data_IF_860283067216
#
_entry.id   IF_860283067216
#
_cell.length_a   1.000
_cell.length_b   1.000
_cell.length_c   1.000
_cell.angle_alpha   90.00
_cell.angle_beta   90.00
_cell.angle_gamma   90.00
#
_symmetry.space_group_name_H-M   'P 1'
#
loop_
_entity.id
_entity.type
_entity.pdbx_description
1 polymer ?
#
# COMPACT_ATOMS: atom_id res chain seq x y z
N UNK A 1 8.93 -23.37 -52.31
CA UNK A 1 8.33 -22.31 -52.44
C UNK A 1 8.11 -21.42 -51.39
N UNK A 2 9.75 -20.85 -50.75
CA UNK A 2 9.75 -19.95 -49.97
C UNK A 2 10.47 -18.51 -50.04
N UNK A 3 10.52 -18.16 -51.16
CA UNK A 3 10.68 -17.03 -51.51
C UNK A 3 9.80 -15.73 -52.21
N UNK A 4 9.16 -15.50 -50.95
CA UNK A 4 8.25 -14.02 -51.00
C UNK A 4 8.70 -13.50 -49.65
N UNK A 5 9.44 -13.06 -49.45
CA UNK A 5 9.90 -12.01 -48.61
C UNK A 5 8.64 -10.83 -48.55
N UNK A 6 8.01 -10.50 -48.27
CA UNK A 6 6.60 -9.54 -47.95
C UNK A 6 7.00 -8.36 -47.44
N UNK A 7 8.01 -7.73 -47.35
CA UNK A 7 8.64 -6.65 -46.44
C UNK A 7 8.01 -5.42 -47.47
N UNK A 8 7.00 -4.68 -46.57
CA UNK A 8 6.69 -3.13 -47.19
C UNK A 8 7.96 -2.18 -47.29
N UNK A 9 7.44 -1.21 -47.98
CA UNK A 9 8.47 -0.29 -48.54
C UNK A 9 8.86 0.38 -47.32
N UNK A 10 7.89 0.54 -46.29
CA UNK A 10 8.59 0.94 -45.02
C UNK A 10 8.93 0.07 -44.26
N UNK A 11 9.32 -1.20 -43.76
CA UNK A 11 9.37 -2.05 -43.40
C UNK A 11 11.20 -1.91 -43.96
N UNK A 12 11.26 -2.29 -44.97
CA UNK A 12 12.64 -2.49 -45.80
C UNK A 12 13.17 -0.97 -45.43
N UNK A 13 12.76 0.17 -45.43
CA UNK A 13 13.46 1.18 -44.89
C UNK A 13 13.67 1.47 -43.90
N UNK A 14 13.14 0.87 -42.66
CA UNK A 14 12.85 0.82 -41.39
C UNK A 14 14.61 -0.40 -41.09
N UNK A 15 14.39 -1.25 -41.58
CA UNK A 15 15.20 -2.37 -41.04
C UNK A 15 16.44 -2.24 -41.21
N UNK A 16 17.05 -0.81 -42.92
CA UNK A 16 18.00 -0.61 -43.08
C UNK A 16 18.49 0.44 -42.28
N UNK A 17 17.76 1.62 -41.31
CA UNK A 17 18.28 2.19 -40.70
C UNK A 17 18.12 2.22 -39.54
N UNK A 18 19.26 2.13 -38.69
CA UNK A 18 19.61 1.81 -37.32
C UNK A 18 18.51 2.98 -36.21
N UNK A 19 18.46 4.13 -36.91
CA UNK A 19 17.73 5.39 -36.21
C UNK A 19 16.22 5.36 -36.04
N UNK A 20 16.05 4.58 -37.54
CA UNK A 20 14.36 4.59 -37.86
C UNK A 20 14.08 3.51 -36.97
N UNK A 21 14.66 2.21 -36.98
CA UNK A 21 14.16 0.93 -36.25
C UNK A 21 14.39 1.45 -34.71
N UNK A 22 14.91 2.03 -34.25
CA UNK A 22 15.02 2.32 -32.89
C UNK A 22 14.26 3.28 -32.29
N UNK A 23 13.66 4.18 -33.73
CA UNK A 23 12.47 5.02 -33.33
C UNK A 23 11.01 4.77 -33.45
N UNK A 24 10.86 3.99 -34.42
CA UNK A 24 9.75 3.02 -34.40
C UNK A 24 9.53 2.11 -33.04
N UNK A 25 10.70 1.19 -32.53
CA UNK A 25 10.36 0.53 -31.67
C UNK A 25 10.10 1.22 -30.32
N UNK A 26 10.99 2.51 -30.22
CA UNK A 26 10.61 3.53 -29.54
C UNK A 26 9.10 3.81 -29.20
N UNK A 27 8.43 4.17 -30.23
CA UNK A 27 6.86 4.32 -30.46
C UNK A 27 6.28 3.39 -30.01
N UNK A 28 6.12 2.37 -30.75
CA UNK A 28 5.65 0.79 -30.71
C UNK A 28 5.64 0.74 -29.06
N UNK A 29 6.42 0.74 -28.07
CA UNK A 29 6.55 0.09 -26.60
C UNK A 29 6.45 1.27 -26.13
N UNK A 30 6.45 2.62 -26.53
CA UNK A 30 5.35 3.57 -25.39
C UNK A 30 3.94 3.78 -25.38
N UNK A 31 3.47 3.29 -26.66
CA UNK A 31 1.79 3.26 -26.51
C UNK A 31 0.94 2.62 -25.12
N UNK A 32 1.68 1.46 -25.16
CA UNK A 32 0.96 0.86 -23.90
C UNK A 32 1.09 1.22 -22.63
N UNK A 33 2.36 2.17 -22.29
CA UNK A 33 2.34 2.74 -21.04
C UNK A 33 1.46 3.84 -20.91
N UNK A 34 1.65 4.77 -22.17
CA UNK A 34 0.87 6.16 -22.38
C UNK A 34 -0.70 5.72 -22.12
N UNK A 35 -1.15 4.84 -22.47
CA UNK A 35 -2.50 4.20 -23.04
C UNK A 35 -2.92 3.53 -21.49
N UNK A 36 -2.33 3.03 -20.62
CA UNK A 36 -2.44 2.41 -19.50
C UNK A 36 -2.21 3.07 -18.21
N UNK A 37 -1.25 3.86 -18.14
CA UNK A 37 -0.45 4.40 -16.88
C UNK A 37 -0.79 6.46 -16.80
N UNK A 38 -0.89 6.80 -18.00
CA UNK A 38 -1.49 8.55 -17.84
C UNK A 38 -2.45 8.39 -17.66
N UNK A 39 -3.84 8.11 -18.48
CA UNK A 39 -4.97 8.20 -18.09
C UNK A 39 -5.67 8.08 -16.31
N UNK A 40 -4.44 7.14 -15.44
CA UNK A 40 -4.92 6.80 -13.70
C UNK A 40 -4.26 8.41 -13.09
N UNK A 41 -3.40 9.27 -13.77
CA UNK A 41 -3.33 10.03 -13.31
C UNK A 41 -4.64 11.40 -13.46
N UNK A 42 -5.39 11.64 -14.68
CA UNK A 42 -6.17 12.50 -15.00
C UNK A 42 -7.41 12.29 -14.91
N UNK A 43 -8.21 10.84 -14.86
CA UNK A 43 -9.43 10.35 -14.60
C UNK A 43 -9.70 10.44 -13.29
N UNK A 44 -10.53 11.15 -13.12
CA UNK A 44 -11.47 11.37 -11.41
C UNK A 44 -11.90 9.98 -11.18
N UNK A 45 -12.54 9.04 -12.26
CA UNK A 45 -13.02 7.83 -11.81
C UNK A 45 -12.22 6.97 -11.10
N UNK A 46 -11.01 6.71 -11.19
CA UNK A 46 -9.84 6.19 -10.68
C UNK A 46 -9.81 6.08 -9.43
N UNK A 47 -10.59 6.62 -8.18
CA UNK A 47 -10.53 6.54 -6.93
C UNK A 47 -11.53 7.24 -6.44
N UNK A 48 -12.62 6.33 -5.63
CA UNK A 48 -13.74 6.77 -5.12
C UNK A 48 -14.27 7.75 -4.72
N UNK A 49 -13.08 8.47 -3.85
CA UNK A 49 -13.20 9.32 -3.05
C UNK A 49 -13.72 10.66 -3.63
N UNK A 50 -13.54 10.68 -5.02
CA UNK A 50 -14.14 11.53 -6.06
C UNK A 50 -15.67 11.51 -6.13
N UNK A 51 -16.19 10.72 -5.85
CA UNK A 51 -17.36 10.17 -5.51
C UNK A 51 -18.14 10.55 -4.05
N UNK A 52 -16.98 10.03 -3.29
CA UNK A 52 -17.37 9.37 -1.60
C UNK A 52 -16.29 10.14 -0.79
N UNK A 53 -16.38 11.69 -1.02
CA UNK A 53 -15.59 12.38 0.09
C UNK A 53 -15.58 11.84 1.32
N UNK A 54 -16.09 11.43 1.73
CA UNK A 54 -16.14 10.36 3.03
C UNK A 54 -14.85 9.40 3.35
N UNK A 55 -14.34 8.94 2.44
CA UNK A 55 -13.48 7.74 2.27
C UNK A 55 -12.57 8.57 2.75
N UNK A 56 -11.92 9.49 2.37
CA UNK A 56 -10.26 9.95 2.94
C UNK A 56 -10.72 10.99 3.79
N UNK A 57 -9.84 11.19 4.89
CA UNK A 57 -10.23 12.03 6.14
C UNK A 57 -10.36 13.21 5.74
N UNK A 58 -11.08 14.27 6.02
CA UNK A 58 -11.38 15.32 5.46
C UNK A 58 -10.31 16.47 7.30
N UNK A 59 -9.32 16.72 7.33
CA UNK A 59 -9.31 17.02 8.40
C UNK A 59 -9.14 18.92 8.69
N UNK A 60 -10.19 18.91 9.69
CA UNK A 60 -9.79 19.92 9.97
C UNK A 60 -9.06 20.94 10.37
N UNK A 61 -8.52 22.45 10.66
CA UNK A 61 -7.91 23.11 10.88
C UNK A 61 -7.20 23.14 12.54
N UNK A 62 -6.02 22.88 12.39
CA UNK A 62 -5.94 22.88 14.05
C UNK A 62 -5.88 20.97 14.39
N UNK A 63 -6.53 20.16 13.60
CA UNK A 63 -6.51 18.75 14.11
C UNK A 63 -4.98 18.09 13.80
N UNK A 64 -4.77 16.87 14.66
CA UNK A 64 -4.00 16.11 14.79
C UNK A 64 -4.42 14.88 14.07
N UNK A 65 -3.23 14.69 13.95
CA UNK A 65 -3.43 13.00 13.32
C UNK A 65 -3.82 11.77 14.36
N UNK A 66 -3.76 12.31 15.58
CA UNK A 66 -4.19 11.97 17.22
C UNK A 66 -5.52 12.29 17.62
N UNK A 67 -6.17 13.12 16.42
CA UNK A 67 -7.68 13.51 16.67
C UNK A 67 -8.83 12.67 15.86
N UNK A 68 -7.98 12.08 15.51
CA UNK A 68 -8.55 10.91 13.88
C UNK A 68 -9.34 9.48 15.12
N UNK A 69 -10.26 9.04 14.83
CA UNK A 69 -10.57 8.09 15.19
C UNK A 69 -11.24 6.48 13.77
N UNK A 70 -10.74 5.84 14.44
CA UNK A 70 -11.79 4.86 13.24
C UNK A 70 -12.87 4.64 12.11
N UNK A 71 -12.53 4.98 11.33
CA UNK A 71 -13.81 5.08 10.26
C UNK A 71 -13.89 6.49 10.14
N UNK A 72 -13.01 7.34 10.27
CA UNK A 72 -13.54 9.11 9.87
C UNK A 72 -12.29 9.04 8.72
N UNK A 73 -12.62 7.97 8.02
CA UNK A 73 -11.82 8.00 6.39
C UNK A 73 -10.15 7.65 6.64
N UNK A 74 -9.48 7.70 5.56
CA UNK A 74 -8.40 7.20 5.07
C UNK A 74 -7.37 8.60 5.15
N UNK A 75 -6.41 8.38 6.42
CA UNK A 75 -5.64 9.36 6.46
C UNK A 75 -4.10 8.82 6.21
N UNK A 76 -2.80 9.83 5.87
CA UNK A 76 -1.59 9.94 6.44
C UNK A 76 -1.08 8.87 7.63
N UNK A 77 -0.52 7.69 7.59
CA UNK A 77 0.34 7.03 8.51
C UNK A 77 0.52 7.65 9.94
N UNK A 78 0.64 7.23 11.13
CA UNK A 78 1.25 7.87 12.10
C UNK A 78 2.78 7.55 12.00
N UNK A 79 3.92 8.11 13.04
CA UNK A 79 4.96 8.16 12.09
C UNK A 79 5.55 6.41 13.11
N UNK A 80 5.11 6.47 14.18
CA UNK A 80 4.93 4.70 14.72
C UNK A 80 3.90 3.68 13.22
N UNK A 81 3.19 4.25 12.38
CA UNK A 81 2.74 2.97 11.99
C UNK A 81 3.08 3.46 10.21
N UNK A 82 4.27 4.69 10.02
CA UNK A 82 5.21 4.28 9.10
C UNK A 82 6.18 3.75 9.51
N UNK A 83 6.88 3.92 10.45
CA UNK A 83 8.23 2.88 10.63
C UNK A 83 7.56 1.21 9.94
N UNK A 84 5.96 0.49 10.94
CA UNK A 84 5.52 -0.14 10.95
C UNK A 84 5.86 -0.70 9.55
N UNK A 85 4.89 -0.13 8.29
CA UNK A 85 5.50 -0.25 7.50
C UNK A 85 6.26 -0.82 6.61
N UNK A 86 7.29 0.52 7.16
CA UNK A 86 8.43 0.56 6.34
C UNK A 86 9.37 -1.34 6.96
N UNK A 87 8.94 -1.51 7.78
CA UNK A 87 9.46 -2.55 8.76
C UNK A 87 8.77 -3.90 7.97
N UNK A 88 7.22 -3.66 7.63
CA UNK A 88 6.70 -4.83 6.62
C UNK A 88 7.35 -5.02 5.75
N UNK A 89 7.75 -3.96 4.39
CA UNK A 89 8.39 -3.88 3.40
C UNK A 89 9.65 -4.94 3.50
N UNK A 90 10.61 -4.38 4.77
CA UNK A 90 12.07 -4.57 4.86
C UNK A 90 12.03 -6.42 5.15
N UNK A 91 11.06 -6.76 6.11
CA UNK A 91 10.90 -8.30 6.61
C UNK A 91 10.23 -8.88 5.54
N UNK A 92 9.72 -8.31 4.12
CA UNK A 92 9.49 -8.71 2.98
C UNK A 92 8.22 -9.88 3.13
N UNK A 93 7.08 -9.32 4.45
CA UNK A 93 6.17 -9.86 4.31
C UNK A 93 4.76 -9.78 3.25
N UNK A 94 5.19 -8.75 2.64
CA UNK A 94 4.18 -8.48 1.03
C UNK A 94 4.35 -10.04 0.43
N UNK A 95 5.72 -10.57 0.06
CA UNK A 95 6.11 -11.80 -0.42
C UNK A 95 4.63 -13.09 -0.20
N UNK A 96 4.51 -13.02 0.93
CA UNK A 96 2.87 -14.19 1.93
C UNK A 96 1.95 -13.60 2.23
N UNK A 97 1.65 -12.18 2.39
CA UNK A 97 0.10 -11.80 2.63
C UNK A 97 0.37 -10.49 1.54
N UNK A 98 -1.14 -10.27 0.98
CA UNK A 98 -2.04 -9.31 0.20
C UNK A 98 -2.88 -8.29 0.66
N UNK A 99 -2.35 -7.12 0.92
CA UNK A 99 -3.20 -6.41 0.93
C UNK A 99 -3.98 -5.61 0.19
N UNK A 100 -4.79 -6.58 -0.74
CA UNK A 100 -6.63 -6.27 -1.53
C UNK A 100 -7.48 -7.11 -1.25
N UNK A 101 -8.49 -7.05 -1.08
CA UNK A 101 -9.47 -7.94 -0.93
C UNK A 101 -10.51 -7.75 -2.65
N UNK A 102 -10.49 -8.66 -3.11
CA UNK A 102 -10.93 -8.65 -4.66
C UNK A 102 -12.62 -8.52 -4.08
N UNK A 103 -13.29 -7.99 -4.85
CA UNK A 103 -14.99 -7.56 -4.83
C UNK A 103 -15.52 -8.86 -5.33
N UNK A 104 -15.02 -10.49 -4.56
CA UNK A 104 -16.05 -11.43 -4.93
C UNK A 104 -16.89 -11.95 -3.25
N UNK A 105 -17.91 -12.59 -3.71
CA UNK A 105 -18.36 -13.37 -2.08
C UNK A 105 -17.63 -13.54 -1.03
N UNK A 106 -16.95 -14.46 -1.84
CA UNK A 106 -16.37 -15.88 -0.65
C UNK A 106 -15.06 -14.54 0.05
N UNK A 107 -14.40 -14.04 -0.99
CA UNK A 107 -13.37 -12.78 0.11
C UNK A 107 -13.94 -12.36 0.46
N UNK A 108 -15.42 -11.51 0.59
CA UNK A 108 -15.65 -10.76 1.35
C UNK A 108 -16.36 -11.58 2.47
N UNK A 109 -16.69 -12.43 2.59
CA UNK A 109 -17.23 -13.34 3.52
C UNK A 109 -15.58 -13.83 4.60
N UNK A 110 -14.58 -13.99 3.82
CA UNK A 110 -13.34 -14.36 4.55
C UNK A 110 -12.76 -13.30 5.15
N UNK A 111 -12.36 -12.22 4.54
CA UNK A 111 -11.93 -10.76 4.72
C UNK A 111 -12.80 -9.40 5.07
N UNK A 112 -13.88 -9.14 4.98
CA UNK A 112 -14.44 -8.41 5.10
C UNK A 112 -14.58 -7.54 3.72
N UNK A 113 -15.34 -6.00 3.87
CA UNK A 113 -15.60 -5.35 2.18
C UNK A 113 -14.20 -5.31 1.42
N UNK A 114 -14.46 -5.58 -0.11
CA UNK A 114 -13.58 -5.32 -0.84
C UNK A 114 -12.40 -3.95 -0.68
N UNK A 115 -11.37 -4.08 -1.15
CA UNK A 115 -10.47 -3.19 -0.95
C UNK A 115 -10.68 -1.92 -1.44
N UNK A 116 -10.92 -0.67 -1.83
CA UNK A 116 -11.11 0.58 -2.59
C UNK A 116 -9.34 0.73 -3.06
N UNK A 117 -9.45 1.80 -4.14
CA UNK A 117 -8.27 2.12 -4.71
C UNK A 117 -8.24 3.62 -3.53
N UNK A 118 -8.59 4.52 -2.96
CA UNK A 118 -8.64 5.31 -2.19
C UNK A 118 -7.72 4.80 -1.21
N UNK A 119 -8.24 3.23 -0.22
CA UNK A 119 -7.38 3.21 0.75
C UNK A 119 -5.75 2.78 0.99
N UNK A 120 -5.29 2.65 -0.74
CA UNK A 120 -4.24 2.68 -0.87
C UNK A 120 -3.15 3.94 -1.34
N UNK A 121 -4.11 5.24 -1.07
CA UNK A 121 -3.64 6.28 -1.85
C UNK A 121 -2.33 7.49 -1.20
N UNK A 122 -2.00 6.65 0.03
CA UNK A 122 -0.48 7.01 0.40
C UNK A 122 0.48 6.03 0.27
N UNK A 123 -0.01 5.10 0.25
CA UNK A 123 0.78 3.87 -0.13
C UNK A 123 1.82 4.01 -1.18
N UNK A 124 3.07 4.63 -0.66
CA UNK A 124 4.25 4.67 -1.28
C UNK A 124 5.51 3.41 -1.59
N UNK A 125 5.64 2.49 -1.76
CA UNK A 125 5.03 1.95 -2.99
C UNK A 125 3.57 1.23 -2.46
N UNK A 126 2.65 0.87 -2.89
CA UNK A 126 1.55 -0.45 -2.84
C UNK A 126 1.83 -1.49 -2.12
N UNK A 127 0.82 -1.64 -1.44
CA UNK A 127 1.14 -3.24 -0.69
C UNK A 127 -0.12 -4.07 -1.10
N UNK A 128 -0.12 -3.84 -2.18
CA UNK A 128 -1.28 -4.93 -2.83
C UNK A 128 -0.47 -6.04 -3.09
N UNK A 129 -0.60 -7.38 -2.82
CA UNK A 129 0.14 -8.10 -2.98
C UNK A 129 0.02 -9.52 -4.38
N UNK A 130 0.74 -10.08 -4.60
CA UNK A 130 0.82 -10.89 -5.31
C UNK A 130 0.46 -12.31 -5.65
N UNK A 131 0.89 -12.62 -4.28
CA UNK A 131 1.11 -14.07 -3.84
C UNK A 131 0.01 -14.15 -2.51
N UNK A 132 -0.65 -15.21 -1.90
CA UNK A 132 -0.92 -15.63 -0.47
C UNK A 132 -0.70 -16.72 -0.51
N UNK A 133 0.56 -16.95 0.50
CA UNK A 133 1.06 -17.67 1.25
C UNK A 133 0.17 -18.17 2.23
N UNK A 134 -0.02 -16.75 3.40
CA UNK A 134 -0.54 -16.54 4.28
C UNK A 134 -2.10 -15.79 3.97
N UNK A 135 -2.61 -15.46 5.05
CA UNK A 135 -3.99 -14.82 4.41
C UNK A 135 -4.00 -13.33 4.67
N UNK A 136 -4.63 -12.47 3.47
CA UNK A 136 -4.91 -11.04 3.34
C UNK A 136 -4.55 -10.20 4.59
N UNK A 137 -4.55 -9.42 4.66
CA UNK A 137 -4.13 -8.41 5.87
C UNK A 137 -4.34 -7.26 5.43
N UNK A 138 -5.19 -6.91 4.45
CA UNK A 138 -6.02 -5.55 4.18
C UNK A 138 -6.99 -4.84 5.18
N UNK A 139 -7.50 -5.87 5.79
CA UNK A 139 -8.86 -5.74 6.97
C UNK A 139 -8.36 -6.62 8.19
N UNK A 140 -6.71 -6.22 8.72
CA UNK A 140 -6.46 -7.20 9.62
C UNK A 140 -6.33 -6.21 11.44
N UNK A 141 -6.72 -5.10 11.03
CA UNK A 141 -6.64 -4.39 12.04
C UNK A 141 -7.79 -4.26 13.07
N UNK A 142 -7.62 -4.54 13.97
CA UNK A 142 -8.75 -4.97 15.53
C UNK A 142 -9.29 -5.93 15.24
N UNK A 143 -9.04 -7.23 14.37
CA UNK A 143 -9.27 -8.84 14.54
C UNK A 143 -8.58 -9.63 15.53
N UNK A 144 -7.29 -9.00 15.89
CA UNK A 144 -6.50 -9.38 16.84
C UNK A 144 -5.77 -8.26 18.19
N UNK A 145 -5.74 -8.84 18.99
CA UNK A 145 -5.06 -8.03 20.17
C UNK A 145 -3.73 -7.98 19.60
N UNK A 146 -3.11 -6.70 20.14
CA UNK A 146 -1.71 -6.62 20.53
C UNK A 146 -0.43 -7.55 20.41
N UNK A 147 -0.98 -8.50 21.68
CA UNK A 147 -0.86 -9.53 22.75
C UNK A 147 -0.53 -10.17 21.80
N UNK A 148 -1.54 -10.48 20.79
CA UNK A 148 -1.83 -11.93 19.85
C UNK A 148 -0.76 -11.55 18.42
N UNK A 149 -0.87 -10.20 18.03
CA UNK A 149 0.47 -10.33 17.40
C UNK A 149 1.69 -10.08 18.07
N UNK A 150 1.96 -9.88 18.69
CA UNK A 150 3.45 -10.06 19.44
C UNK A 150 3.83 -11.43 19.57
N UNK A 151 2.64 -12.51 20.28
CA UNK A 151 3.22 -14.10 20.40
C UNK A 151 3.62 -14.39 18.40
N UNK A 152 2.36 -14.09 17.84
CA UNK A 152 2.64 -14.74 16.37
C UNK A 152 3.52 -14.00 15.57
N UNK A 153 4.11 -12.58 15.80
CA UNK A 153 5.18 -12.43 15.09
C UNK A 153 6.38 -13.19 15.71
N UNK A 154 6.28 -13.45 16.85
CA UNK A 154 7.86 -13.97 17.77
C UNK A 154 7.75 -15.66 17.50
N UNK A 155 6.56 -15.96 17.43
CA UNK A 155 6.64 -17.60 17.06
C UNK A 155 5.36 -18.11 16.50
N UNK A 156 4.80 -18.07 15.26
CA UNK A 156 3.64 -17.79 14.39
C UNK A 156 3.31 -19.58 14.92
N UNK A 157 3.85 -20.52 15.15
CA UNK A 157 3.23 -21.93 15.36
C UNK A 157 2.98 -22.12 16.83
N UNK A 158 3.11 -21.01 17.56
CA UNK A 158 2.73 -20.86 19.14
C UNK A 158 1.19 -20.76 18.86
N UNK A 159 0.54 -19.80 18.42
CA UNK A 159 -0.62 -19.53 17.83
C UNK A 159 -1.30 -20.33 16.97
N UNK A 160 -0.63 -21.11 15.76
CA UNK A 160 -1.15 -21.42 14.81
C UNK A 160 0.13 -22.77 14.11
N UNK A 161 -0.41 -23.37 14.71
CA UNK A 161 0.57 -24.90 14.64
C UNK A 161 1.03 -25.42 13.35
N UNK A 162 0.52 -24.91 12.52
CA UNK A 162 0.30 -25.74 11.09
C UNK A 162 0.95 -24.40 9.77
N UNK A 163 1.57 -23.13 10.80
CA UNK A 163 1.91 -22.12 9.93
C UNK A 163 3.37 -22.09 9.31
N UNK A 164 2.65 -21.53 8.50
CA UNK A 164 4.50 -21.96 7.64
C UNK A 164 5.50 -20.51 7.46
N UNK A 165 4.57 -19.22 8.26
CA UNK A 165 5.17 -17.83 8.49
C UNK A 165 6.42 -18.19 9.45
N UNK A 166 7.46 -17.14 8.88
CA UNK A 166 8.41 -17.56 9.93
C UNK A 166 8.63 -16.67 11.02
N UNK A 167 9.75 -17.07 11.74
CA UNK A 167 9.98 -16.75 13.32
C UNK A 167 10.39 -14.51 12.95
N UNK A 168 10.00 -13.94 13.74
CA UNK A 168 10.22 -12.62 13.75
C UNK A 168 10.57 -12.01 15.13
N UNK A 169 11.67 -12.93 15.96
CA UNK A 169 11.84 -12.30 17.51
C UNK A 169 12.63 -11.15 17.22
N UNK A 170 13.36 -10.82 17.08
CA UNK A 170 14.14 -9.79 16.54
C UNK A 170 13.70 -8.67 16.43
N UNK A 171 12.87 -8.00 16.14
CA UNK A 171 11.69 -7.04 16.12
C UNK A 171 11.81 -6.13 17.79
N UNK A 172 11.49 -7.06 18.83
CA UNK A 172 11.39 -6.95 20.56
C UNK A 172 12.37 -6.21 20.69
N UNK A 173 13.79 -6.29 20.19
CA UNK A 173 14.69 -5.62 21.05
C UNK A 173 15.29 -4.36 19.87
N UNK A 174 15.29 -5.13 18.87
CA UNK A 174 15.44 -4.06 17.34
C UNK A 174 14.67 -2.27 17.62
N UNK A 175 15.50 -1.01 17.82
CA UNK A 175 14.33 0.27 17.94
C UNK A 175 14.19 0.73 17.24
N UNK A 176 13.42 1.45 17.01
CA UNK A 176 12.56 2.55 15.43
C UNK A 176 14.04 3.44 15.36
N UNK A 177 14.57 3.69 14.50
CA UNK A 177 15.08 4.55 13.44
C UNK A 177 14.61 5.70 13.80
N UNK A 178 14.59 6.92 14.62
CA UNK A 178 13.71 8.12 14.59
C UNK A 178 14.25 8.84 13.82
N UNK A 179 15.60 8.97 13.41
CA UNK A 179 15.98 10.21 12.15
C UNK A 179 15.86 9.83 10.79
N UNK A 180 15.68 7.74 10.35
CA UNK A 180 14.68 7.78 9.39
C UNK A 180 13.74 8.21 9.20
N UNK A 181 12.78 8.01 10.39
CA UNK A 181 11.04 8.13 10.59
C UNK A 181 11.09 9.74 9.87
N UNK A 182 11.34 10.66 10.63
CA UNK A 182 11.47 12.00 10.07
C UNK A 182 11.95 12.30 8.89
N UNK A 183 13.05 11.67 8.22
CA UNK A 183 13.27 11.82 7.03
C UNK A 183 12.50 11.31 5.68
N UNK A 184 11.76 10.21 6.32
CA UNK A 184 10.61 8.87 5.66
C UNK A 184 9.23 10.15 5.17
N UNK A 185 8.73 10.70 6.45
CA UNK A 185 7.83 11.46 6.68
C UNK A 185 7.63 12.90 5.68
N UNK A 186 8.83 13.32 5.78
CA UNK A 186 9.41 14.81 4.65
C UNK A 186 9.41 14.15 3.47
N UNK A 187 9.79 12.90 3.33
CA UNK A 187 9.69 12.65 1.78
C UNK A 187 8.34 11.97 1.71
N UNK A 188 8.36 11.67 1.75
CA UNK A 188 6.36 11.30 1.86
C UNK A 188 5.43 12.52 1.27
N UNK A 189 5.74 13.28 2.42
CA UNK A 189 4.67 14.78 2.23
C UNK A 189 5.81 15.29 0.60
N UNK A 190 6.56 15.64 0.24
CA UNK A 190 7.12 15.48 -1.16
C UNK A 190 6.24 14.97 -2.48
N UNK A 191 5.99 13.67 -1.81
CA UNK A 191 5.00 12.68 -2.91
C UNK A 191 3.73 12.91 -2.61
N UNK A 192 2.96 14.30 -2.21
CA UNK A 192 1.67 14.24 -1.86
C UNK A 192 1.41 13.97 -0.42
N UNK A 193 1.65 13.37 0.27
CA UNK A 193 0.92 12.92 1.12
C UNK A 193 0.79 14.09 2.41
N UNK A 194 -0.43 14.07 3.02
CA UNK A 194 -0.58 15.37 3.61
C UNK A 194 0.15 15.89 5.15
N UNK A 195 1.09 15.44 5.34
CA UNK A 195 1.13 16.01 6.89
C UNK A 195 1.80 17.20 7.01
N UNK A 196 1.62 17.45 7.97
CA UNK A 196 2.07 18.65 8.24
C UNK A 196 3.34 18.78 8.95
N UNK A 197 3.79 20.56 9.13
CA UNK A 197 4.98 20.47 9.91
C UNK A 197 4.70 19.97 11.73
N UNK A 198 3.77 20.28 11.63
CA UNK A 198 3.19 19.69 13.31
C UNK A 198 3.43 18.00 13.09
N UNK A 199 3.15 17.29 12.37
CA UNK A 199 2.76 16.14 12.23
C UNK A 199 4.31 15.45 12.56
N UNK A 200 5.45 16.06 11.62
CA UNK A 200 6.63 15.70 10.78
C UNK A 200 7.64 15.76 12.61
N UNK A 201 7.31 17.00 13.13
CA UNK A 201 8.31 17.65 14.42
C UNK A 201 7.93 16.53 15.45
N UNK A 202 5.99 15.94 16.05
CA UNK A 202 5.66 15.22 16.85
C UNK A 202 6.19 13.75 16.48
N UNK A 203 6.45 13.74 15.09
CA UNK A 203 7.19 11.96 14.39
C UNK A 203 8.30 11.87 15.45
N UNK A 204 8.82 12.20 15.97
CA UNK A 204 9.78 11.81 16.24
C UNK A 204 10.06 11.33 17.97
N UNK A 205 9.27 12.04 18.87
CA UNK A 205 8.50 11.51 19.95
C UNK A 205 7.61 10.10 20.16
N UNK A 206 6.79 10.42 18.86
CA UNK A 206 5.97 9.09 18.89
C UNK A 206 6.62 7.78 18.45
N UNK A 207 8.13 7.52 18.63
CA UNK A 207 8.32 6.55 18.03
C UNK A 207 9.72 6.67 18.88
N UNK A 208 10.01 7.41 19.73
CA UNK A 208 11.17 7.55 20.82
C UNK A 208 10.88 6.13 21.47
N UNK A 209 11.92 5.30 21.98
CA UNK A 209 11.79 4.27 22.87
C UNK A 209 10.91 3.03 22.11
N UNK A 210 10.52 3.22 21.39
CA UNK A 210 9.70 1.84 20.25
C UNK A 210 10.76 1.12 19.71
N UNK A 211 9.88 -0.26 19.82
CA UNK A 211 10.80 -1.33 19.37
C UNK A 211 10.08 -1.52 17.93
N UNK A 212 10.88 -1.92 16.94
CA UNK A 212 10.14 -2.55 15.87
C UNK A 212 8.66 -3.36 15.87
N UNK A 213 8.89 -4.23 17.05
CA UNK A 213 8.01 -5.27 17.16
C UNK A 213 6.60 -3.72 17.40
N UNK A 214 6.72 -3.20 18.41
CA UNK A 214 6.20 -1.82 18.89
C UNK A 214 5.07 -1.02 17.35
N UNK A 215 5.86 -0.78 16.26
CA UNK A 215 5.93 -0.45 15.43
C UNK A 215 5.12 -1.65 14.31
N UNK A 216 5.76 -2.77 14.04
CA UNK A 216 4.87 -3.39 13.42
C UNK A 216 3.51 -3.64 12.97
N UNK A 217 3.44 -3.89 14.85
CA UNK A 217 1.65 -4.23 15.43
C UNK A 217 1.27 -2.66 15.37
N UNK A 218 1.45 -1.52 15.19
CA UNK A 218 0.77 -0.40 14.84
C UNK A 218 0.43 -0.39 13.80
N UNK A 219 0.92 -0.66 12.64
CA UNK A 219 0.88 -0.61 11.08
C UNK A 219 -0.47 -1.73 11.04
N UNK A 220 0.16 -2.91 11.56
CA UNK A 220 -0.98 -4.05 11.64
C UNK A 220 -2.27 -4.10 12.02
N UNK A 221 -2.60 -2.64 12.98
CA UNK A 221 -3.78 -2.32 13.60
C UNK A 221 -4.43 -1.43 12.82
N UNK A 222 -3.71 -0.58 12.03
CA UNK A 222 -4.19 0.43 11.11
C UNK A 222 -5.32 0.23 9.84
N UNK A 223 -4.66 -1.56 9.38
CA UNK A 223 -5.13 -2.13 8.00
C UNK A 223 -6.81 -2.04 7.99
N UNK A 224 -7.29 -1.59 7.31
CA UNK A 224 -8.58 -1.28 7.18
C UNK A 224 -9.63 -1.37 8.26
N UNK A 225 -9.32 -0.36 8.83
CA UNK A 225 -9.82 0.87 9.95
C UNK A 225 -10.15 1.83 9.62
N UNK A 226 -9.97 2.22 8.19
CA UNK A 226 -9.96 3.81 7.98
C UNK A 226 -11.56 4.57 7.54
N UNK A 227 -11.54 3.26 7.04
CA UNK A 227 -13.19 3.29 6.10
C UNK A 227 -14.21 2.51 6.98
N UNK A 228 -15.04 3.79 7.03
CA UNK A 228 -16.17 3.14 7.90
C UNK A 228 -17.67 2.70 6.61
N UNK A 229 -17.54 1.52 5.90
CA UNK A 229 -18.45 0.96 4.87
C UNK A 229 -19.83 0.63 5.40
N UNK A 230 -20.96 1.32 4.89
CA UNK A 230 -22.16 1.19 4.77
C UNK A 230 -22.43 0.12 4.61
N UNK A 231 -23.77 -0.16 4.77
CA UNK A 231 -24.34 -1.38 4.17
C UNK A 231 -25.25 -0.99 3.16
N UNK A 232 -24.96 -1.39 2.00
CA UNK A 232 -26.26 -1.41 0.64
C UNK A 232 -25.48 -0.27 -0.38
N UNK A 233 -24.57 0.45 -0.31
CA UNK A 233 -23.71 1.78 -0.74
C UNK A 233 -22.29 0.67 -1.82
N UNK A 234 -22.49 0.81 -2.85
CA UNK A 234 -21.68 0.73 -3.95
C UNK A 234 -20.57 1.62 -4.17
N UNK A 235 -19.31 1.58 -3.51
CA UNK A 235 -18.59 2.39 -3.51
C UNK A 235 -17.73 2.48 -4.75
N UNK A 236 -17.93 1.66 -6.35
CA UNK A 236 -17.41 1.87 -7.37
C UNK A 236 -18.43 2.42 -8.11
N UNK A 237 -19.52 3.20 -7.88
CA UNK A 237 -20.45 3.37 -8.99
C UNK A 237 -20.87 4.51 -8.31
#
# INVERSE_FOLDING_TARGET
MAEKIYSTKLQDKLERNIWGLIGMLAIVLSIAGIVEIVPLFVLDDTFEHNRHPEVVWQRQAGQTLNDWKPGDGVRPYKALELAGRDIYQREGCYLCHSQMVRPFRDEKERYGHYSLASESIYDHPFQWGSKRTGPDLARGGGKYSDDWHRKHLRAPRSMVPESVMPNYPWLDDAAVDVDRIQASMAAMRTLGVPYTDDDIAQGAQAVEGKTEMDALVAYLQVLGTMVKFQEGVDYRE
#
